data_IF_267559713166
#
_entry.id   IF_267559713166
#
_cell.length_a   1.000
_cell.length_b   1.000
_cell.length_c   1.000
_cell.angle_alpha   90.00
_cell.angle_beta   90.00
_cell.angle_gamma   90.00
#
_symmetry.space_group_name_H-M   'P 1'
#
loop_
_entity.id
_entity.type
_entity.pdbx_description
1 polymer ?
#
# COMPACT_ATOMS: atom_id res chain seq x y z
N UNK A 1 -63.72 3.95 82.17
CA UNK A 1 -63.67 4.72 81.10
C UNK A 1 -62.10 5.02 80.59
N UNK A 2 -61.11 5.19 81.25
CA UNK A 2 -59.92 5.58 81.06
C UNK A 2 -58.72 4.52 80.38
N UNK A 3 -59.26 2.79 80.84
CA UNK A 3 -59.03 1.61 80.07
C UNK A 3 -59.51 1.45 78.87
N UNK A 4 -60.52 2.22 78.38
CA UNK A 4 -60.97 1.74 76.86
C UNK A 4 -60.45 2.82 75.88
N UNK A 5 -60.21 3.91 76.32
CA UNK A 5 -59.65 4.55 75.44
C UNK A 5 -58.03 4.48 75.42
N UNK A 6 -57.48 4.00 76.47
CA UNK A 6 -56.01 3.65 76.33
C UNK A 6 -55.95 2.14 75.37
N UNK A 7 -56.73 1.33 75.49
CA UNK A 7 -56.82 -0.14 74.21
C UNK A 7 -57.30 0.66 72.48
N UNK A 8 -58.40 2.19 72.72
CA UNK A 8 -58.18 2.33 71.39
C UNK A 8 -56.98 3.41 71.18
N UNK A 9 -56.26 3.95 71.82
CA UNK A 9 -55.21 4.57 71.00
C UNK A 9 -54.10 3.84 71.02
N UNK A 10 -53.98 2.40 71.60
CA UNK A 10 -53.09 1.51 71.37
C UNK A 10 -53.75 0.89 69.85
N UNK A 11 -54.73 0.51 69.91
CA UNK A 11 -54.80 -0.25 68.17
C UNK A 11 -55.14 1.05 67.87
N UNK A 12 -54.96 2.22 67.40
CA UNK A 12 -54.75 3.34 66.91
C UNK A 12 -53.52 3.15 65.96
N UNK A 13 -52.43 3.05 67.14
CA UNK A 13 -50.65 2.88 67.04
C UNK A 13 -50.46 1.52 66.00
N UNK A 14 -50.99 0.69 66.61
CA UNK A 14 -50.32 -0.99 65.86
C UNK A 14 -51.33 -0.61 64.45
N UNK A 15 -52.32 0.24 64.10
CA UNK A 15 -53.08 0.46 62.87
C UNK A 15 -51.87 1.43 62.01
N UNK A 16 -51.51 2.36 62.60
CA UNK A 16 -50.57 3.38 61.69
C UNK A 16 -49.29 2.90 61.70
N UNK A 17 -48.70 2.00 62.31
CA UNK A 17 -47.57 1.77 62.37
C UNK A 17 -47.40 0.06 61.09
N UNK A 18 -48.61 -0.45 61.64
CA UNK A 18 -48.25 -1.61 60.33
C UNK A 18 -48.36 -0.99 59.11
N UNK A 19 -49.70 0.20 58.72
CA UNK A 19 -49.60 0.77 57.43
C UNK A 19 -48.22 1.41 57.18
N UNK A 20 -47.59 2.05 57.74
CA UNK A 20 -46.42 2.69 57.46
C UNK A 20 -45.31 1.50 57.38
N UNK A 21 -45.09 0.52 57.89
CA UNK A 21 -44.01 -0.77 57.13
C UNK A 21 -44.45 -1.44 55.99
N UNK A 22 -45.93 -1.36 55.92
CA UNK A 22 -46.23 -1.69 54.45
C UNK A 22 -45.83 -0.75 53.33
N UNK A 23 -45.86 0.29 53.40
CA UNK A 23 -45.87 1.62 52.60
C UNK A 23 -44.16 1.94 52.57
N UNK A 24 -43.67 1.45 53.91
CA UNK A 24 -41.77 1.61 53.73
C UNK A 24 -41.23 0.30 52.43
N UNK A 25 -42.17 -1.15 52.71
CA UNK A 25 -41.90 -2.48 52.35
C UNK A 25 -42.44 -1.87 50.18
N UNK A 26 -43.19 -1.68 50.02
CA UNK A 26 -43.85 -1.28 49.14
C UNK A 26 -42.72 -0.86 48.14
N UNK A 27 -42.33 0.80 49.27
CA UNK A 27 -41.52 1.71 48.76
C UNK A 27 -39.74 1.06 48.05
N UNK A 28 -39.62 0.29 49.07
CA UNK A 28 -38.15 -0.48 49.14
C UNK A 28 -38.10 -1.75 48.00
N UNK A 29 -39.55 -1.68 47.58
CA UNK A 29 -39.18 -3.09 46.51
C UNK A 29 -39.73 -2.02 45.15
N UNK A 30 -40.22 -1.22 45.23
CA UNK A 30 -39.97 -0.29 44.17
C UNK A 30 -38.84 0.27 43.75
N UNK A 31 -38.10 0.65 44.37
CA UNK A 31 -36.80 1.24 44.62
C UNK A 31 -35.61 -0.10 43.97
N UNK A 32 -35.77 -0.80 44.32
CA UNK A 32 -34.98 -2.42 43.63
C UNK A 32 -35.30 -2.62 42.70
N UNK A 33 -37.12 -2.61 42.33
CA UNK A 33 -37.14 -2.59 40.80
C UNK A 33 -36.54 -2.13 39.88
N UNK A 34 -36.59 -0.69 39.99
CA UNK A 34 -35.94 0.67 39.34
C UNK A 34 -34.47 0.53 39.37
N UNK A 35 -33.71 -0.02 40.60
CA UNK A 35 -32.46 -0.39 40.47
C UNK A 35 -32.02 -1.42 39.61
N UNK A 36 -33.01 -2.31 39.47
CA UNK A 36 -32.11 -3.60 38.22
C UNK A 36 -32.77 -3.36 37.24
N UNK A 37 -33.78 -2.30 37.07
CA UNK A 37 -33.98 -2.22 35.50
C UNK A 37 -32.87 -0.81 35.01
N UNK A 38 -32.23 -0.06 36.09
CA UNK A 38 -30.81 0.57 35.36
C UNK A 38 -30.00 0.08 35.43
N UNK A 39 -29.80 -1.08 35.87
CA UNK A 39 -28.74 -2.00 35.86
C UNK A 39 -28.94 -2.87 34.47
N UNK A 40 -29.99 -3.02 34.51
CA UNK A 40 -30.21 -3.71 32.76
C UNK A 40 -29.91 -2.92 31.78
N UNK A 41 -30.25 -1.60 31.65
CA UNK A 41 -30.32 -0.81 31.08
C UNK A 41 -28.35 0.06 30.73
N UNK A 42 -28.00 -0.09 31.55
CA UNK A 42 -26.49 -0.03 31.85
C UNK A 42 -25.98 -1.26 31.06
N UNK A 43 -26.17 -2.26 31.69
CA UNK A 43 -25.49 -3.51 31.00
C UNK A 43 -25.50 -3.48 29.52
N UNK A 44 -27.28 -3.22 29.06
CA UNK A 44 -27.82 -3.00 27.63
C UNK A 44 -26.49 -2.24 26.71
N UNK A 45 -26.60 -1.36 27.27
CA UNK A 45 -25.48 -0.15 26.67
C UNK A 45 -24.38 -0.15 26.72
N UNK A 46 -23.99 -0.75 27.51
CA UNK A 46 -22.23 -1.03 27.50
C UNK A 46 -22.18 -2.23 26.63
N UNK A 47 -22.89 -3.24 26.55
CA UNK A 47 -23.07 -4.40 25.34
C UNK A 47 -23.08 -3.87 23.98
N UNK A 48 -23.42 -2.64 23.94
CA UNK A 48 -23.79 -1.71 22.02
C UNK A 48 -22.59 -1.39 22.50
N UNK A 49 -22.04 -0.43 23.58
CA UNK A 49 -20.62 0.04 23.06
C UNK A 49 -19.71 -0.48 23.05
N UNK A 50 -19.64 -1.65 23.56
CA UNK A 50 -18.67 -3.04 23.37
C UNK A 50 -18.47 -3.04 21.72
N UNK A 51 -19.76 -3.63 20.89
CA UNK A 51 -20.26 -3.69 19.13
C UNK A 51 -19.61 -2.45 18.94
N UNK A 52 -19.38 -1.38 19.08
CA UNK A 52 -19.50 -0.29 18.50
C UNK A 52 -17.89 -0.11 18.36
N UNK A 53 -17.20 -0.49 19.79
CA UNK A 53 -15.73 -0.60 19.71
C UNK A 53 -14.99 -1.46 18.78
N UNK A 54 -15.22 -2.62 18.96
CA UNK A 54 -15.03 -3.65 18.23
C UNK A 54 -14.96 -3.29 16.55
N UNK A 55 -16.12 -2.97 16.23
CA UNK A 55 -16.72 -2.68 14.90
C UNK A 55 -15.60 -1.20 14.81
N UNK A 56 -15.64 -0.24 15.51
CA UNK A 56 -14.42 0.71 15.22
C UNK A 56 -12.59 0.53 14.96
N UNK A 57 -12.53 -0.66 15.99
CA UNK A 57 -11.34 -1.16 15.72
C UNK A 57 -10.93 -2.23 14.34
N UNK A 58 -11.75 -2.96 14.15
CA UNK A 58 -12.02 -3.69 13.09
C UNK A 58 -11.85 -2.86 11.69
N UNK A 59 -12.65 -1.84 11.54
CA UNK A 59 -12.08 -0.68 10.76
C UNK A 59 -10.94 -0.02 10.59
N UNK A 60 -10.49 0.62 11.68
CA UNK A 60 -9.26 0.98 12.07
C UNK A 60 -8.16 0.18 11.05
N UNK A 61 -8.23 -1.68 11.61
CA UNK A 61 -7.37 -2.25 11.26
C UNK A 61 -7.43 -2.50 9.69
N UNK A 62 -8.46 -2.70 9.37
CA UNK A 62 -8.77 -2.84 7.66
C UNK A 62 -8.37 -1.51 6.97
N UNK A 63 -8.21 -0.02 7.48
CA UNK A 63 -8.12 1.01 6.74
C UNK A 63 -5.97 0.99 7.19
N UNK A 64 -5.61 0.30 8.29
CA UNK A 64 -4.02 0.17 8.33
C UNK A 64 -3.75 -0.40 7.16
N UNK A 65 -4.08 -1.65 7.06
CA UNK A 65 -4.03 -2.90 5.66
C UNK A 65 -4.05 -1.85 4.55
N UNK A 66 -4.83 -1.46 4.26
CA UNK A 66 -5.26 -0.91 3.02
C UNK A 66 -4.20 0.35 3.10
N UNK A 67 -3.55 1.12 3.67
CA UNK A 67 -2.73 2.00 3.72
C UNK A 67 -1.30 1.46 3.63
N UNK A 68 -1.11 0.41 4.31
CA UNK A 68 -0.20 0.02 3.69
C UNK A 68 0.21 -0.78 2.28
N UNK A 69 -0.89 -1.35 1.78
CA UNK A 69 -0.91 -2.21 0.51
C UNK A 69 -0.95 -0.96 -0.41
N UNK A 70 -1.83 0.19 -0.44
CA UNK A 70 -1.44 1.53 -1.09
C UNK A 70 0.16 1.87 -1.25
N UNK A 71 0.90 2.05 0.02
CA UNK A 71 2.24 2.58 -0.09
C UNK A 71 3.22 1.54 -0.88
N UNK A 72 2.70 0.39 -0.22
CA UNK A 72 3.11 -0.71 -1.16
C UNK A 72 3.67 -0.65 -2.81
N UNK A 73 2.41 -0.20 -3.39
CA UNK A 73 2.23 0.17 -4.40
C UNK A 73 2.59 1.28 -5.13
N UNK A 74 2.73 1.92 -4.38
CA UNK A 74 3.32 3.29 -4.50
C UNK A 74 4.89 3.05 -4.75
N UNK A 75 5.21 2.93 -4.08
CA UNK A 75 6.58 2.34 -3.66
C UNK A 75 7.14 1.38 -5.02
N UNK A 76 6.28 0.53 -5.46
CA UNK A 76 6.54 0.03 -6.45
C UNK A 76 6.37 0.57 -7.93
N UNK A 77 5.18 1.55 -7.70
CA UNK A 77 5.34 2.23 -8.81
C UNK A 77 6.63 3.06 -9.70
N UNK A 78 6.85 3.72 -8.62
CA UNK A 78 8.13 4.80 -8.04
C UNK A 78 9.30 4.26 -8.59
N UNK A 79 9.84 3.02 -8.07
CA UNK A 79 10.57 2.07 -8.56
C UNK A 79 10.96 1.94 -10.09
N UNK A 80 9.61 1.65 -10.42
CA UNK A 80 9.00 1.17 -11.92
C UNK A 80 9.35 2.15 -13.11
N UNK A 81 8.82 3.19 -12.59
CA UNK A 81 8.68 4.72 -13.26
C UNK A 81 10.54 4.99 -13.09
N UNK A 82 11.32 5.17 -12.00
CA UNK A 82 12.79 5.33 -12.01
C UNK A 82 13.50 4.35 -12.85
N UNK A 83 13.40 3.17 -12.76
CA UNK A 83 14.26 2.60 -13.66
C UNK A 83 13.46 2.14 -15.33
N UNK A 84 12.35 2.67 -15.54
CA UNK A 84 11.90 3.23 -16.91
C UNK A 84 12.16 4.47 -17.29
N UNK A 85 12.76 5.40 -16.43
CA UNK A 85 13.51 6.71 -16.97
C UNK A 85 14.85 6.13 -17.12
N UNK A 86 15.81 5.38 -16.75
CA UNK A 86 17.07 5.50 -16.72
C UNK A 86 17.23 4.07 -17.67
N UNK A 87 16.35 3.36 -18.21
CA UNK A 87 16.56 2.40 -19.23
C UNK A 87 16.18 3.01 -20.77
N UNK A 88 15.18 4.29 -20.51
CA UNK A 88 15.27 5.37 -21.90
C UNK A 88 16.47 6.26 -22.02
N UNK A 89 17.02 6.92 -21.27
CA UNK A 89 18.45 7.05 -20.86
C UNK A 89 19.63 6.70 -21.80
N UNK A 90 19.68 5.48 -21.16
CA UNK A 90 20.81 4.29 -21.62
C UNK A 90 20.27 4.21 -23.06
N UNK A 91 18.75 3.85 -23.73
CA UNK A 91 18.61 3.49 -24.91
C UNK A 91 19.01 4.93 -25.75
N UNK A 92 18.38 6.14 -25.20
CA UNK A 92 18.77 7.42 -25.83
C UNK A 92 20.36 7.35 -25.88
N UNK A 93 21.64 7.50 -25.43
CA UNK A 93 22.85 7.49 -25.48
C UNK A 93 22.99 6.45 -26.39
N UNK A 94 22.56 5.43 -26.44
CA UNK A 94 23.45 4.41 -27.03
C UNK A 94 22.48 4.54 -28.57
N UNK A 95 21.69 5.08 -28.66
CA UNK A 95 21.21 5.90 -30.42
C UNK A 95 21.88 6.77 -30.50
N UNK A 96 22.40 7.92 -30.11
CA UNK A 96 23.20 9.00 -29.99
C UNK A 96 24.58 8.37 -30.77
N UNK A 97 25.26 7.36 -30.29
CA UNK A 97 26.46 6.53 -30.16
C UNK A 97 26.92 5.68 -31.21
N UNK A 98 25.37 4.74 -31.56
CA UNK A 98 25.14 3.98 -32.77
C UNK A 98 25.31 5.36 -34.08
N UNK A 99 24.03 6.24 -34.08
CA UNK A 99 24.09 7.38 -35.47
C UNK A 99 25.68 7.90 -35.49
N UNK A 100 26.55 8.22 -34.06
CA UNK A 100 27.54 9.11 -34.48
C UNK A 100 28.41 8.05 -34.97
N UNK A 101 28.54 6.51 -34.98
CA UNK A 101 29.35 5.66 -35.56
C UNK A 101 28.86 5.30 -36.91
N UNK A 102 27.76 5.29 -37.19
CA UNK A 102 27.06 5.27 -38.36
C UNK A 102 27.06 5.84 -39.57
N UNK A 103 27.73 7.48 -38.84
CA UNK A 103 27.75 8.68 -39.68
C UNK A 103 29.54 9.17 -39.76
N UNK A 104 30.23 7.78 -38.88
CA UNK A 104 31.74 8.09 -39.26
C UNK A 104 32.00 7.33 -40.84
N UNK A 105 32.92 8.18 -41.41
CA UNK A 105 33.36 7.80 -42.66
C UNK A 105 34.29 5.93 -42.37
N UNK A 106 34.01 5.33 -43.60
CA UNK A 106 34.66 3.93 -43.59
C UNK A 106 36.38 4.68 -43.31
N UNK A 107 37.28 3.75 -42.95
CA UNK A 107 38.25 4.02 -43.07
C UNK A 107 39.16 3.83 -44.48
N UNK A 108 40.04 3.94 -44.85
CA UNK A 108 40.73 4.69 -46.57
C UNK A 108 41.09 3.01 -46.60
N UNK A 109 41.65 1.81 -45.50
CA UNK A 109 41.68 0.55 -45.79
C UNK A 109 40.38 -0.22 -46.31
N UNK A 110 39.64 0.15 -46.11
CA UNK A 110 37.81 -0.40 -45.95
C UNK A 110 37.23 0.03 -47.22
N UNK A 111 37.62 1.40 -47.82
CA UNK A 111 37.41 1.96 -48.97
C UNK A 111 37.90 1.19 -50.31
N UNK A 112 39.46 0.99 -50.09
CA UNK A 112 40.23 0.54 -50.83
C UNK A 112 39.78 -1.01 -51.12
N UNK A 113 39.48 -1.90 -50.11
CA UNK A 113 39.17 -2.83 -50.41
C UNK A 113 37.66 -3.13 -51.46
N UNK A 114 36.95 -2.22 -50.87
CA UNK A 114 35.50 -2.36 -52.60
C UNK A 114 36.22 -1.72 -53.74
N UNK A 115 37.25 -0.42 -53.64
CA UNK A 115 37.38 -0.20 -55.16
C UNK A 115 38.66 -0.96 -55.21
N UNK A 116 37.83 -2.36 -55.83
CA UNK A 116 39.12 -3.37 -57.00
C UNK A 116 38.78 -2.56 -58.03
N UNK A 117 39.64 -2.59 -58.96
CA UNK A 117 39.76 -2.63 -60.33
C UNK A 117 38.37 -3.19 -61.32
N UNK A 118 38.05 -2.89 -62.41
CA UNK A 118 37.16 -3.35 -63.06
C UNK A 118 37.72 -4.49 -64.24
N UNK A 119 37.36 -5.37 -63.20
CA UNK A 119 37.86 -6.94 -64.06
C UNK A 119 37.06 -6.95 -65.46
N UNK A 120 37.62 -6.51 -66.51
CA UNK A 120 37.03 -6.92 -67.76
C UNK A 120 37.09 -8.24 -68.88
N UNK A 121 36.22 -9.41 -68.47
CA UNK A 121 36.93 -10.48 -68.95
C UNK A 121 37.74 -11.55 -68.08
N UNK A 122 37.18 -13.04 -69.18
CA UNK A 122 37.78 -14.08 -68.16
C UNK A 122 39.14 -14.34 -67.89
N UNK A 123 40.28 -14.04 -68.46
CA UNK A 123 41.52 -14.16 -68.60
C UNK A 123 41.88 -13.08 -67.32
N UNK A 124 41.68 -12.02 -67.30
CA UNK A 124 41.78 -10.73 -66.59
C UNK A 124 41.46 -11.13 -64.99
N UNK A 125 40.42 -11.98 -64.99
CA UNK A 125 39.87 -12.58 -63.95
C UNK A 125 40.79 -13.57 -63.03
N UNK A 126 41.32 -14.65 -64.13
CA UNK A 126 42.13 -15.24 -63.20
C UNK A 126 43.20 -14.76 -63.34
N UNK A 127 43.79 -13.93 -63.79
CA UNK A 127 45.17 -13.64 -63.40
C UNK A 127 45.06 -12.39 -62.33
N UNK A 128 43.48 -11.59 -61.71
CA UNK A 128 43.46 -11.03 -60.49
C UNK A 128 43.24 -12.01 -59.33
N UNK A 129 43.27 -12.86 -59.44
CA UNK A 129 43.31 -14.11 -58.48
C UNK A 129 44.47 -14.51 -57.90
N UNK A 130 45.18 -15.01 -59.14
CA UNK A 130 46.77 -15.25 -58.76
C UNK A 130 47.27 -14.43 -58.35
N UNK A 131 47.46 -13.09 -58.35
CA UNK A 131 48.39 -12.01 -57.94
C UNK A 131 47.64 -11.09 -57.02
N UNK A 132 47.03 -11.46 -55.88
CA UNK A 132 46.34 -10.25 -54.70
C UNK A 132 47.93 -9.65 -54.56
N UNK A 133 46.97 -8.56 -54.49
CA UNK A 133 47.99 -7.00 -54.28
C UNK A 133 48.11 -7.24 -52.23
N UNK A 134 49.28 -7.40 -51.88
CA UNK A 134 49.39 -7.38 -50.39
C UNK A 134 48.76 -5.77 -49.52
N UNK A 135 47.83 -6.19 -48.58
CA UNK A 135 47.35 -5.07 -47.78
C UNK A 135 48.57 -4.68 -47.17
N UNK A 136 48.27 -3.32 -47.33
CA UNK A 136 49.91 -2.48 -46.46
C UNK A 136 49.16 -2.55 -44.37
N UNK A 137 50.59 -3.12 -43.60
CA UNK A 137 49.77 -3.31 -42.57
C UNK A 137 49.29 -1.65 -41.97
N UNK A 138 48.34 -2.19 -41.22
CA UNK A 138 47.62 -0.58 -40.38
C UNK A 138 48.67 -0.09 -39.27
N UNK A 139 49.30 0.71 -39.39
CA UNK A 139 50.59 1.25 -38.35
C UNK A 139 50.31 2.56 -38.66
N UNK A 140 49.76 3.68 -38.08
CA UNK A 140 50.10 4.74 -38.21
C UNK A 140 50.64 4.87 -36.76
N UNK A 141 52.20 5.66 -36.73
CA UNK A 141 52.48 5.58 -35.29
C UNK A 141 51.50 6.57 -34.91
N UNK A 142 51.47 6.50 -33.31
CA UNK A 142 51.02 7.99 -32.57
C UNK A 142 52.20 8.81 -32.78
N UNK A 143 52.05 10.27 -32.87
CA UNK A 143 52.60 11.20 -32.88
C UNK A 143 51.90 12.11 -31.54
N UNK A 144 53.98 12.37 -30.60
CA UNK A 144 53.27 12.85 -29.41
C UNK A 144 53.06 14.20 -29.23
#
# INVERSE_FOLDING_TARGET
MNRLIAAVVILALVVTVTWALWQRLNAAEARAELAEQQLAESHQREAQHQVVIDALWANTQRLNSQRRDLARQQAALERTASHRLTTIEELQRDNATLRAWANTRLPDAVSRLRRRPAVTGAEAYHQSVRDPQPLQPTGQPADD
#
